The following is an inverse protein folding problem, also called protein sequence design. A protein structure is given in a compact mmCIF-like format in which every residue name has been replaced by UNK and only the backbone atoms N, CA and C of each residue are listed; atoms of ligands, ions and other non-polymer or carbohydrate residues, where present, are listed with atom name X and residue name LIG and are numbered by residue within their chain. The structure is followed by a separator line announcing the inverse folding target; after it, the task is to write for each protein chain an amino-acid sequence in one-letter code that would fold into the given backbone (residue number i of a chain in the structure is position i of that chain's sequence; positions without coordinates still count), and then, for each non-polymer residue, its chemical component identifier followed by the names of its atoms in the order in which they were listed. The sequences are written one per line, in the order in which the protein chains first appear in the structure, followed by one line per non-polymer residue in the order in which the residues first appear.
data_IF_656420386879
#
_entry.id   IF_656420386879
#
_cell.length_a   1.000
_cell.length_b   1.000
_cell.length_c   1.000
_cell.angle_alpha   90.00
_cell.angle_beta   90.00
_cell.angle_gamma   90.00
#
_symmetry.space_group_name_H-M   'P 1'
#
loop_
_entity.id
_entity.type
_entity.pdbx_description
1 polymer ?
#
# COMPACT_ATOMS: atom_id res chain seq x y z
N UNK A 1 -0.08 8.60 -10.07
CA UNK A 1 -0.52 7.46 -9.53
C UNK A 1 -0.46 7.01 -8.10
N UNK A 2 -1.57 6.31 -7.33
CA UNK A 2 -1.23 6.49 -6.17
C UNK A 2 -0.30 5.06 -6.36
N UNK A 3 0.42 4.64 -4.91
CA UNK A 3 0.82 2.64 -4.97
C UNK A 3 -0.10 2.34 -4.88
N UNK A 4 -0.16 1.04 -5.39
CA UNK A 4 -0.47 -0.19 -5.37
C UNK A 4 -0.29 -1.24 -4.15
N UNK A 5 -0.86 -1.31 -2.74
CA UNK A 5 -0.05 -1.55 -1.62
C UNK A 5 -0.93 -3.04 -1.25
N UNK A 6 -0.43 -3.87 -0.72
CA UNK A 6 -1.22 -5.35 -0.93
C UNK A 6 0.00 -5.94 0.27
N UNK A 7 -0.46 -5.89 1.74
CA UNK A 7 0.62 -6.60 2.58
C UNK A 7 -0.40 -7.70 3.07
N UNK A 8 -0.18 -8.92 2.62
CA UNK A 8 -1.27 -10.00 3.22
C UNK A 8 -0.37 -11.00 4.15
N UNK A 9 -0.60 -10.78 5.39
CA UNK A 9 0.22 -11.23 6.27
C UNK A 9 -0.42 -12.63 7.04
N UNK A 10 -0.04 -13.71 7.19
CA UNK A 10 -0.35 -15.00 8.05
C UNK A 10 0.76 -15.10 8.98
N UNK A 11 0.09 -15.06 10.19
CA UNK A 11 0.85 -15.60 11.51
C UNK A 11 0.29 -16.72 12.42
N UNK A 12 0.74 -17.20 13.44
CA UNK A 12 0.48 -17.98 14.40
C UNK A 12 -0.89 -17.48 14.98
N UNK A 13 -0.66 -16.45 15.18
CA UNK A 13 -2.26 -15.30 16.26
C UNK A 13 -3.23 -15.22 15.10
N UNK A 14 -2.93 -15.30 13.51
CA UNK A 14 -4.35 -15.55 12.79
C UNK A 14 -3.68 -14.52 11.69
N UNK A 15 -4.48 -13.85 10.90
CA UNK A 15 -4.33 -12.92 9.32
C UNK A 15 -4.30 -11.22 9.55
N UNK A 16 -3.47 -10.65 9.23
CA UNK A 16 -3.84 -9.26 9.03
C UNK A 16 -3.38 -8.80 8.05
N UNK A 17 -4.33 -8.31 6.91
CA UNK A 17 -4.44 -7.68 5.69
C UNK A 17 -4.53 -6.41 5.42
N UNK A 18 -3.78 -5.54 4.66
CA UNK A 18 -3.76 -4.30 4.28
C UNK A 18 -3.59 -4.23 2.72
N UNK A 19 -4.95 -3.45 2.10
CA UNK A 19 -4.93 -3.85 0.88
C UNK A 19 -5.55 -2.26 0.50
N UNK A 20 -4.93 -1.38 -0.62
CA UNK A 20 -5.17 0.22 -0.96
C UNK A 20 -4.35 0.23 -2.42
N UNK A 21 -4.95 1.57 -2.28
CA UNK A 21 -4.25 2.44 -3.80
C UNK A 21 -3.94 3.51 -2.78
N UNK A 22 -2.34 3.45 -2.43
CA UNK A 22 -2.24 4.70 -1.18
C UNK A 22 -1.79 5.83 -1.78
N UNK A 23 -2.39 6.84 -1.60
CA UNK A 23 -2.47 8.18 -2.38
C UNK A 23 -1.00 8.93 -2.05
N UNK A 24 -0.44 9.93 -3.38
CA UNK A 24 0.50 10.51 -3.46
C UNK A 24 -0.15 11.96 -2.96
N UNK A 25 -1.48 12.52 -3.06
CA UNK A 25 -2.17 13.62 -2.12
C UNK A 25 -3.43 13.18 -1.34
N UNK A 26 -3.69 13.88 -1.11
CA UNK A 26 -5.10 14.51 -0.30
C UNK A 26 -6.39 14.85 -0.76
N UNK A 27 -5.73 15.79 -1.57
CA UNK A 27 -6.94 17.11 -2.28
C UNK A 27 -7.95 16.20 -2.81
N UNK A 28 -9.11 16.82 -3.00
CA UNK A 28 -10.61 16.65 -3.37
C UNK A 28 -9.93 16.25 -5.02
N UNK A 29 -9.03 17.10 -5.53
CA UNK A 29 -9.09 16.55 -6.95
C UNK A 29 -8.53 15.30 -7.54
N UNK A 30 -7.38 14.73 -6.57
CA UNK A 30 -6.75 13.54 -6.23
C UNK A 30 -7.47 12.39 -5.61
N UNK A 31 -8.37 12.33 -5.10
CA UNK A 31 -9.26 11.64 -4.70
C UNK A 31 -10.47 11.46 -5.33
N UNK A 32 -11.18 12.48 -6.07
CA UNK A 32 -11.91 12.22 -7.16
C UNK A 32 -11.41 11.40 -8.27
N UNK A 33 -9.98 11.36 -8.88
CA UNK A 33 -9.52 10.61 -9.60
C UNK A 33 -9.74 9.51 -9.44
N UNK A 34 -8.77 8.98 -8.41
CA UNK A 34 -8.23 7.57 -7.80
C UNK A 34 -9.07 6.75 -6.63
N UNK A 35 -9.47 7.66 -5.55
CA UNK A 35 -10.47 6.72 -4.86
C UNK A 35 -11.85 6.45 -4.69
N UNK A 36 -12.60 7.91 -5.23
CA UNK A 36 -13.93 7.98 -5.56
C UNK A 36 -14.36 7.03 -6.64
N UNK A 37 -13.87 6.38 -7.68
CA UNK A 37 -13.99 5.19 -8.65
C UNK A 37 -14.43 4.08 -8.26
N UNK A 38 -13.17 3.88 -6.88
CA UNK A 38 -13.22 2.20 -6.09
C UNK A 38 -14.07 2.15 -5.25
N UNK A 39 -14.72 3.55 -4.78
CA UNK A 39 -15.30 3.57 -3.68
C UNK A 39 -16.10 2.25 -3.30
N UNK A 40 -17.28 2.09 -4.47
CA UNK A 40 -18.32 0.91 -4.64
C UNK A 40 -17.83 -0.36 -4.41
N UNK A 41 -16.29 -0.69 -4.92
CA UNK A 41 -15.63 -1.96 -5.17
C UNK A 41 -14.95 -2.11 -3.58
N UNK A 42 -14.29 -1.04 -3.02
CA UNK A 42 -14.23 -1.17 -1.24
C UNK A 42 -15.58 -1.02 -0.54
N UNK A 43 -16.55 -0.63 -0.37
CA UNK A 43 -17.79 -1.02 -0.14
C UNK A 43 -18.33 -2.35 -0.01
N UNK A 44 -18.29 -3.26 -1.39
CA UNK A 44 -18.78 -4.42 -1.51
C UNK A 44 -17.99 -5.40 -0.45
N UNK A 45 -16.49 -5.47 -0.56
CA UNK A 45 -15.47 -6.13 0.35
C UNK A 45 -15.84 -5.72 1.83
N UNK A 46 -15.84 -4.18 1.96
CA UNK A 46 -15.61 -4.06 3.47
C UNK A 46 -17.14 -4.95 4.17
N UNK A 47 -18.07 -5.31 3.16
CA UNK A 47 -19.26 -5.81 3.91
C UNK A 47 -18.51 -7.24 4.58
N UNK A 48 -18.13 -7.74 3.92
CA UNK A 48 -17.36 -9.42 4.54
C UNK A 48 -16.23 -9.21 5.17
N UNK A 49 -14.97 -8.06 4.81
CA UNK A 49 -13.94 -7.95 5.47
C UNK A 49 -13.75 -6.77 6.72
N UNK A 50 -14.32 -7.19 7.55
CA UNK A 50 -14.51 -6.07 8.82
C UNK A 50 -13.47 -4.94 9.53
N UNK A 51 -13.50 -3.69 9.53
CA UNK A 51 -12.04 -3.04 9.89
C UNK A 51 -11.37 -3.84 11.07
N UNK A 52 -10.39 -3.52 10.76
CA UNK A 52 -8.83 -4.87 11.50
C UNK A 52 -9.08 -4.11 12.73
N UNK A 53 -9.11 -3.14 13.51
CA UNK A 53 -9.09 -2.43 14.65
C UNK A 53 -8.27 -1.31 14.56
N UNK A 54 -7.69 -1.40 15.77
CA UNK A 54 -6.79 -0.46 15.64
C UNK A 54 -5.19 -0.41 14.76
N UNK A 55 -4.97 1.11 14.64
CA UNK A 55 -4.40 1.41 13.25
C UNK A 55 -3.18 2.71 13.79
N UNK A 56 -2.21 2.68 13.78
CA UNK A 56 -1.14 3.59 13.57
C UNK A 56 -1.82 4.90 13.52
N UNK A 57 -1.69 5.63 13.96
CA UNK A 57 -1.63 7.42 13.45
C UNK A 57 -1.05 7.95 12.54
N UNK A 58 -0.14 7.62 12.46
CA UNK A 58 1.73 8.15 12.05
C UNK A 58 1.48 7.16 10.39
N UNK A 59 0.85 6.32 10.34
CA UNK A 59 0.17 5.66 9.36
C UNK A 59 -0.81 6.07 8.41
N UNK A 60 -1.91 6.79 8.84
CA UNK A 60 -2.46 7.43 8.07
C UNK A 60 -3.03 7.99 7.16
N UNK A 61 -1.81 8.97 6.83
CA UNK A 61 -1.33 9.70 5.68
C UNK A 61 -1.11 9.28 4.58
N UNK A 62 -0.64 8.13 4.78
CA UNK A 62 -0.46 7.12 3.37
C UNK A 62 -1.43 6.20 3.44
N UNK A 63 -2.60 6.26 3.59
CA UNK A 63 -3.86 5.08 3.47
C UNK A 63 -4.83 6.15 2.39
N UNK A 64 -5.61 5.76 1.87
CA UNK A 64 -7.16 6.39 1.32
C UNK A 64 -8.25 6.04 1.92
N UNK A 65 -8.99 6.65 1.56
CA UNK A 65 -10.49 6.67 2.35
C UNK A 65 -11.42 5.28 1.65
N UNK A 66 -10.33 4.47 0.63
CA UNK A 66 -10.70 2.99 0.45
C UNK A 66 -9.71 1.53 0.67
N UNK A 67 -9.19 2.14 2.10
CA UNK A 67 -8.55 1.39 2.32
C UNK A 67 -8.84 -0.18 3.36
N UNK A 68 -8.58 -1.00 2.60
CA UNK A 68 -9.15 -2.50 3.46
C UNK A 68 -8.39 -2.86 4.10
N UNK A 69 -8.56 -2.65 5.57
CA UNK A 69 -7.75 -2.90 6.72
C UNK A 69 -8.67 -4.02 7.31
N UNK A 70 -8.13 -5.24 7.47
CA UNK A 70 -9.21 -6.58 8.23
C UNK A 70 -8.30 -7.35 8.92
N UNK A 71 -8.26 -8.38 9.63
CA UNK A 71 -7.74 -9.38 10.46
C UNK A 71 -9.06 -10.41 10.21
N UNK A 72 -8.93 -11.16 9.26
CA UNK A 72 -9.86 -12.59 9.23
C UNK A 72 -9.14 -13.42 10.14
N UNK A 73 -10.49 -14.05 10.73
CA UNK A 73 -9.68 -15.47 11.73
C UNK A 73 -9.87 -16.53 10.92
N UNK A 74 -10.28 -17.03 10.01
CA UNK A 74 -10.50 -18.13 9.37
C UNK A 74 -9.76 -17.93 7.84
N UNK A 75 -8.73 -19.26 7.25
CA UNK A 75 -8.30 -18.79 6.32
C UNK A 75 -9.04 -19.25 4.84
N UNK A 76 -9.79 -19.69 5.29
CA UNK A 76 -11.15 -19.88 3.98
C UNK A 76 -11.65 -18.28 3.65
N UNK A 77 -11.71 -17.48 4.83
CA UNK A 77 -11.82 -15.92 4.44
C UNK A 77 -10.62 -15.30 3.25
N UNK A 78 -9.38 -15.95 4.14
CA UNK A 78 -8.29 -15.39 3.25
C UNK A 78 -8.75 -15.70 1.52
N UNK A 79 -8.71 -17.35 1.50
CA UNK A 79 -8.54 -17.59 0.54
C UNK A 79 -9.93 -17.67 -0.85
N UNK A 80 -11.00 -16.76 -0.04
CA UNK A 80 -11.50 -16.89 -1.21
C UNK A 80 -12.44 -15.14 -0.94
N UNK A 81 -12.66 -14.54 0.04
CA UNK A 81 -12.59 -13.32 0.69
C UNK A 81 -11.76 -12.19 0.01
N UNK A 82 -10.39 -12.27 0.79
CA UNK A 82 -9.36 -11.63 0.86
C UNK A 82 -8.98 -11.60 -0.86
N UNK A 83 -8.46 -12.84 -1.14
CA UNK A 83 -8.76 -13.27 -3.07
C UNK A 83 -9.03 -12.63 -3.45
N UNK A 84 -10.71 -11.95 -3.92
CA UNK A 84 -11.17 -12.19 -4.68
C UNK A 84 -11.04 -9.99 -4.32
N UNK A 85 -11.37 -9.29 -3.07
CA UNK A 85 -10.57 -8.15 -3.09
C UNK A 85 -9.26 -7.72 -3.66
N UNK A 86 -8.28 -8.75 -3.37
CA UNK A 86 -6.92 -8.34 -4.14
C UNK A 86 -6.75 -8.20 -5.34
N UNK A 87 -8.23 -9.38 -6.67
CA UNK A 87 -7.92 -9.22 -7.55
C UNK A 87 -8.70 -8.20 -8.06
N UNK A 88 -9.52 -7.66 -7.63
CA UNK A 88 -10.80 -6.82 -8.02
C UNK A 88 -10.05 -5.38 -7.70
N UNK A 89 -9.11 -5.02 -6.49
CA UNK A 89 -8.15 -4.08 -6.30
C UNK A 89 -6.86 -3.60 -7.25
N UNK A 90 -6.09 -4.92 -7.49
CA UNK A 90 -5.55 -5.28 -8.44
C UNK A 90 -5.77 -4.80 -9.99
N UNK A 91 -7.06 -4.90 -10.59
CA UNK A 91 -7.79 -4.66 -11.56
C UNK A 91 -8.29 -2.99 -11.78
N UNK A 92 -8.73 -3.01 -11.12
CA UNK A 92 -9.13 -1.43 -10.85
C UNK A 92 -8.08 -0.68 -10.72
N UNK A 93 -6.27 -1.43 -10.27
CA UNK A 93 -5.79 -0.48 -10.28
C UNK A 93 -4.76 -0.71 -11.19
N UNK A 94 -5.08 -1.77 -12.71
CA UNK A 94 -4.12 -2.19 -13.68
C UNK A 94 -5.02 -0.54 -14.55
N UNK A 95 -6.19 -0.86 -14.88
CA UNK A 95 -6.88 0.03 -15.15
C UNK A 95 -6.72 1.68 -15.56
N UNK A 96 -6.12 2.30 -14.27
CA UNK A 96 -5.69 3.30 -13.92
C UNK A 96 -4.36 3.73 -14.54
N UNK A 97 -3.62 2.46 -14.59
CA UNK A 97 -2.20 2.83 -15.41
C UNK A 97 -2.46 2.68 -16.85
N UNK A 98 -3.47 1.96 -17.19
CA UNK A 98 -3.92 1.99 -19.02
C UNK A 98 -4.29 3.18 -18.98
N UNK A 99 -4.74 3.82 -18.61
CA UNK A 99 -5.21 5.00 -18.60
C UNK A 99 -4.44 6.09 -18.16
N UNK A 100 -3.64 6.15 -17.66
CA UNK A 100 -2.48 7.24 -16.89
C UNK A 100 -1.62 7.53 -18.30
N UNK A 101 -1.56 9.01 -18.23
CA UNK A 101 -1.00 10.09 -19.36
C UNK A 101 0.61 10.72 -18.42
N UNK A 102 1.20 11.05 -19.36
CA UNK A 102 2.85 11.33 -18.59
C UNK A 102 2.28 12.17 -17.93
N UNK A 103 2.86 12.95 -16.60
CA UNK A 103 2.89 14.33 -16.62
C UNK A 103 4.06 14.71 -17.08
N UNK A 104 4.04 16.07 -17.67
CA UNK A 104 5.26 16.80 -18.17
C UNK A 104 5.70 18.36 -17.66
N UNK A 105 4.40 18.72 -16.96
CA UNK A 105 4.81 19.85 -15.82
C UNK A 105 6.14 19.48 -14.86
N UNK A 106 6.90 20.42 -14.79
CA UNK A 106 7.88 19.86 -13.89
C UNK A 106 7.69 20.36 -12.52
N UNK A 107 7.13 20.73 -12.06
CA UNK A 107 6.86 21.72 -10.89
C UNK A 107 5.88 20.46 -10.13
N UNK A 108 4.78 19.59 -10.84
CA UNK A 108 4.29 18.38 -10.80
C UNK A 108 4.69 17.21 -10.34
N UNK A 109 5.63 17.09 -11.50
CA UNK A 109 6.63 15.70 -11.25
C UNK A 109 7.99 15.82 -10.03
N UNK A 110 8.09 17.02 -9.73
CA UNK A 110 8.99 17.37 -8.64
C UNK A 110 7.65 17.14 -7.58
N UNK A 111 6.66 17.48 -7.43
CA UNK A 111 5.62 17.26 -5.65
C UNK A 111 5.79 15.65 -5.92
N UNK A 112 5.55 15.03 -7.48
CA UNK A 112 5.17 13.76 -7.25
C UNK A 112 6.40 12.59 -6.68
N UNK A 113 7.68 13.32 -6.75
CA UNK A 113 8.89 12.56 -6.29
C UNK A 113 8.85 12.77 -4.92
N UNK A 114 8.59 14.14 -4.53
CA UNK A 114 8.49 14.52 -3.36
C UNK A 114 7.77 13.38 -2.18
N UNK A 115 6.69 13.46 -2.92
CA UNK A 115 5.67 12.39 -2.41
C UNK A 115 5.64 10.95 -2.28
N UNK A 116 6.21 10.83 -3.10
CA UNK A 116 6.83 9.32 -3.29
C UNK A 116 8.38 8.58 -2.04
N UNK A 117 9.20 9.79 -2.32
CA UNK A 117 10.16 10.17 -1.27
C UNK A 117 9.41 9.85 -0.03
N UNK A 118 8.67 10.52 0.61
CA UNK A 118 7.57 10.71 2.15
C UNK A 118 7.02 9.05 2.07
N UNK A 119 6.26 8.63 1.45
CA UNK A 119 6.30 7.38 1.41
C UNK A 119 6.97 6.45 1.45
N UNK A 120 8.35 6.33 0.71
CA UNK A 120 9.06 5.07 1.05
C UNK A 120 10.16 5.45 1.79
N UNK A 121 10.59 6.46 2.27
CA UNK A 121 11.33 7.04 3.31
C UNK A 121 10.48 6.30 4.73
N UNK A 122 9.01 6.27 4.89
CA UNK A 122 8.14 6.19 6.26
C UNK A 122 8.35 4.83 6.17
N UNK A 123 7.70 3.98 4.73
CA UNK A 123 7.87 1.93 4.55
C UNK A 123 9.15 2.00 5.42
N UNK A 124 10.43 2.62 4.89
CA UNK A 124 11.77 1.94 4.78
C UNK A 124 11.86 1.65 6.27
N UNK A 125 11.20 3.17 7.46
CA UNK A 125 11.74 3.31 8.48
C UNK A 125 10.71 2.69 9.50
N UNK A 126 9.11 2.32 9.07
CA UNK A 126 8.08 2.19 9.53
C UNK A 126 7.42 0.65 9.08
N UNK A 127 8.55 -0.57 8.64
CA UNK A 127 8.34 -1.54 7.73
C UNK A 127 7.68 -2.67 9.22
N UNK A 128 6.39 -3.15 9.50
CA UNK A 128 6.29 -4.10 10.48
C UNK A 128 7.09 -5.32 10.28
N UNK A 129 7.63 -5.51 8.79
CA UNK A 129 8.41 -7.03 8.65
C UNK A 129 9.90 -6.62 9.10
N UNK A 130 10.11 -5.49 9.43
CA UNK A 130 11.87 -5.24 9.62
C UNK A 130 12.22 -6.50 10.81
N UNK A 131 11.55 -6.43 12.19
CA UNK A 131 11.51 -7.05 13.46
C UNK A 131 11.49 -8.72 12.68
N UNK A 132 10.58 -8.92 12.17
CA UNK A 132 10.68 -10.76 11.56
C UNK A 132 11.69 -10.98 10.47
N UNK A 133 12.41 -10.11 9.75
CA UNK A 133 13.17 -10.14 9.26
C UNK A 133 15.24 -10.01 9.81
N UNK A 134 14.45 -9.22 10.79
CA UNK A 134 16.09 -9.54 11.52
C UNK A 134 16.49 -10.79 12.33
N UNK A 135 15.25 -11.29 13.03
CA UNK A 135 15.09 -12.69 13.43
C UNK A 135 15.64 -13.89 12.52
N UNK A 136 14.67 -13.39 11.65
CA UNK A 136 15.42 -14.55 10.37
C UNK A 136 16.80 -14.53 10.12
N UNK A 137 16.92 -13.23 9.22
CA UNK A 137 18.12 -13.14 8.55
C UNK A 137 19.47 -12.36 9.06
N UNK A 138 19.20 -12.04 10.30
CA UNK A 138 20.26 -10.63 11.17
C UNK A 138 19.85 -9.65 10.29
N UNK A 139 20.48 -8.19 10.91
CA UNK A 139 20.33 -6.81 11.22
C UNK A 139 20.69 -6.21 9.40
N UNK A 140 22.20 -7.02 8.98
CA UNK A 140 22.60 -6.46 7.95
C UNK A 140 21.62 -7.12 6.57
N UNK A 141 21.09 -8.51 6.77
CA UNK A 141 20.33 -8.45 5.65
C UNK A 141 19.34 -7.82 5.25
N UNK A 142 18.67 -7.71 6.58
CA UNK A 142 17.34 -7.03 6.74
C UNK A 142 17.49 -5.51 6.11
N UNK A 143 18.36 -4.92 6.65
CA UNK A 143 18.06 -3.05 5.89
C UNK A 143 18.89 -3.33 4.81
N UNK A 144 19.82 -4.01 4.47
CA UNK A 144 20.03 -4.14 3.06
C UNK A 144 18.56 -4.92 2.29
N UNK A 145 17.72 -5.38 2.96
CA UNK A 145 16.42 -5.87 2.06
C UNK A 145 15.50 -5.01 1.84
N UNK A 146 15.35 -3.90 2.77
CA UNK A 146 15.04 -3.05 2.93
C UNK A 146 15.03 -1.91 2.34
N UNK A 147 16.23 -1.55 2.52
CA UNK A 147 16.73 -0.11 1.55
C UNK A 147 17.05 -0.15 0.23
N UNK A 148 17.43 -1.38 -0.32
CA UNK A 148 18.02 -1.99 -1.20
C UNK A 148 16.88 -2.63 -2.32
N UNK A 149 16.12 -3.37 -1.49
CA UNK A 149 15.22 -3.83 -2.78
C UNK A 149 13.53 -3.57 -2.33
N UNK A 150 13.43 -3.28 -0.76
CA UNK A 150 11.92 -3.39 -0.84
C UNK A 150 11.29 -1.63 -1.33
N UNK A 151 12.44 -0.68 -0.74
CA UNK A 151 11.41 0.52 -0.93
C UNK A 151 13.28 1.13 -1.34
N UNK A 152 13.85 1.32 -2.84
CA UNK A 152 15.03 1.18 -3.37
C UNK A 152 15.09 2.21 -4.23
N UNK A 153 14.06 3.25 -3.86
CA UNK A 153 13.59 4.74 -5.26
C UNK A 153 15.08 5.34 -5.11
N UNK A 154 15.87 5.69 -3.71
CA UNK A 154 16.96 7.06 -3.55
C UNK A 154 18.28 6.04 -4.22
N UNK A 155 18.26 4.19 -4.04
CA UNK A 155 19.32 3.84 -4.63
C UNK A 155 19.44 4.01 -6.05
N UNK A 156 17.89 3.92 -6.45
CA UNK A 156 17.89 3.49 -7.95
C UNK A 156 17.98 5.08 -8.70
N UNK A 157 17.91 6.10 -8.04
CA UNK A 157 18.37 7.27 -8.49
C UNK A 157 19.82 8.15 -8.50
N UNK A 158 20.42 7.14 -7.47
CA UNK A 158 21.71 7.57 -7.49
C UNK A 158 22.65 6.56 -8.66
N UNK A 159 21.73 5.61 -9.55
CA UNK A 159 22.15 4.78 -10.22
C UNK A 159 22.04 5.43 -11.83
N UNK A 160 21.21 6.34 -11.69
CA UNK A 160 20.69 7.00 -13.44
C UNK A 160 22.02 8.07 -13.63
#
# INVERSE_FOLDING_TARGET
MPFFGADLVTLPGGHLIALDMQPLFHDKAYQQQYTEPILPLFKSHQQHLPWGGDFPEEAKPFFSPAFLWTRPQETEAVITRVFSAFKDYLQAYLNFVEQAKPITDSQRLEDILQAQRRYIAYRADKDPARGMFTRLYGQAWTEEYIHGFLFDLERQMVTV
#
